data_IF_386903502090
#
_entry.id   IF_386903502090
#
_cell.length_a   1.000
_cell.length_b   1.000
_cell.length_c   1.000
_cell.angle_alpha   90.00
_cell.angle_beta   90.00
_cell.angle_gamma   90.00
#
_symmetry.space_group_name_H-M   'P 1'
#
loop_
_entity.id
_entity.type
_entity.pdbx_description
1 polymer ?
#
# COMPACT_ATOMS: atom_id res chain seq x y z
N UNK A 1 -8.31 -0.28 13.36
CA UNK A 1 -9.34 0.80 12.78
C UNK A 1 -9.80 0.94 11.32
N UNK A 2 -10.90 1.07 11.59
CA UNK A 2 -11.36 1.33 10.09
C UNK A 2 -11.87 2.96 9.94
N UNK A 3 -11.40 3.53 8.50
CA UNK A 3 -11.64 5.14 8.53
C UNK A 3 -12.78 5.26 8.36
N UNK A 4 -13.18 6.09 8.80
CA UNK A 4 -14.37 6.95 9.20
C UNK A 4 -15.09 7.64 7.42
N UNK A 5 -14.03 8.01 7.12
CA UNK A 5 -14.52 9.03 5.71
C UNK A 5 -13.21 8.59 4.69
N UNK A 6 -13.70 9.02 3.66
CA UNK A 6 -12.87 9.09 1.94
C UNK A 6 -12.36 7.60 1.42
N UNK A 7 -12.22 7.62 0.41
CA UNK A 7 -11.69 6.62 -0.64
C UNK A 7 -10.48 6.22 -0.48
N UNK A 8 -10.19 6.93 0.50
CA UNK A 8 -8.61 6.80 0.35
C UNK A 8 -8.08 6.09 1.94
N UNK A 9 -7.80 4.51 1.96
CA UNK A 9 -7.37 4.13 3.11
C UNK A 9 -6.13 4.29 3.07
N UNK A 10 -5.59 4.94 4.39
CA UNK A 10 -4.55 4.70 5.25
C UNK A 10 -3.95 3.76 5.57
N UNK A 11 -2.81 2.66 5.29
CA UNK A 11 -2.36 1.61 5.54
C UNK A 11 -1.42 1.31 6.18
N UNK A 12 -0.57 1.21 7.30
CA UNK A 12 0.11 0.66 8.39
C UNK A 12 0.54 -0.40 7.74
N UNK A 13 1.85 0.02 6.98
CA UNK A 13 3.10 -0.78 6.99
C UNK A 13 4.52 -1.36 7.15
N UNK A 14 4.46 -0.42 8.47
CA UNK A 14 5.87 -0.01 8.90
C UNK A 14 6.97 -1.19 9.39
N UNK A 15 6.03 -2.48 9.57
CA UNK A 15 6.36 -3.12 10.07
C UNK A 15 7.00 -4.26 8.54
N UNK A 16 6.90 -3.84 7.14
CA UNK A 16 7.00 -4.45 6.00
C UNK A 16 7.82 -3.32 5.72
N UNK A 17 8.42 -2.22 5.38
CA UNK A 17 8.70 -1.13 5.36
C UNK A 17 10.36 -1.29 6.05
N UNK A 18 10.24 -1.52 6.88
CA UNK A 18 10.81 -2.09 7.73
C UNK A 18 12.23 -2.77 7.47
N UNK A 19 11.39 -3.84 6.64
CA UNK A 19 12.06 -5.32 6.18
C UNK A 19 12.33 -5.37 4.99
N UNK A 20 11.62 -4.20 3.67
CA UNK A 20 11.98 -4.30 2.64
C UNK A 20 12.87 -2.55 1.79
N UNK A 21 13.10 -1.97 3.24
CA UNK A 21 13.53 -0.93 2.99
C UNK A 21 12.85 0.00 1.92
N UNK A 22 11.98 0.27 1.87
CA UNK A 22 10.55 1.02 1.15
C UNK A 22 9.86 0.16 0.45
N UNK A 23 8.45 -0.12 1.41
CA UNK A 23 7.40 -0.81 0.90
C UNK A 23 6.88 -0.69 -0.30
N UNK A 24 6.39 1.50 -0.51
CA UNK A 24 6.09 1.21 -1.74
C UNK A 24 6.31 0.79 -2.82
N UNK A 25 8.14 0.89 -3.23
CA UNK A 25 9.48 0.80 -4.47
C UNK A 25 8.67 -0.32 -4.58
N UNK A 26 8.78 -1.28 -3.39
CA UNK A 26 8.02 -3.30 -2.97
C UNK A 26 7.63 -3.16 -3.77
N UNK A 27 6.22 -2.90 -3.70
CA UNK A 27 4.61 -3.01 -4.51
C UNK A 27 4.91 -2.81 -5.80
N UNK A 28 5.64 -1.65 -5.99
CA UNK A 28 5.54 -1.15 -7.60
C UNK A 28 6.59 -2.26 -8.30
N UNK A 29 7.64 -2.56 -8.26
CA UNK A 29 8.65 -3.64 -8.55
C UNK A 29 7.88 -4.59 -8.49
N UNK A 30 7.45 -5.72 -7.62
CA UNK A 30 7.42 -6.82 -7.36
C UNK A 30 5.71 -6.94 -7.67
N UNK A 31 5.09 -6.33 -7.18
CA UNK A 31 3.45 -5.86 -6.98
C UNK A 31 3.00 -5.77 -8.86
N UNK A 32 3.42 -5.17 -9.44
CA UNK A 32 3.34 -4.16 -10.18
C UNK A 32 1.74 -3.08 -9.73
N UNK A 33 1.81 -2.95 -8.31
CA UNK A 33 0.93 -1.86 -8.10
C UNK A 33 1.12 -0.66 -7.50
N UNK A 34 1.00 0.58 -8.29
CA UNK A 34 1.66 1.75 -7.54
C UNK A 34 0.56 2.40 -6.35
N UNK A 35 1.39 2.84 -5.62
CA UNK A 35 0.60 3.32 -4.41
C UNK A 35 1.38 5.36 -3.58
N UNK A 36 0.88 5.63 -2.95
CA UNK A 36 1.02 6.81 -2.55
C UNK A 36 2.28 6.17 -0.99
N UNK A 37 3.55 6.76 -1.38
CA UNK A 37 4.30 6.76 -0.50
C UNK A 37 3.87 7.52 0.81
N UNK A 38 3.60 7.03 2.13
CA UNK A 38 3.24 7.92 3.28
C UNK A 38 4.32 8.82 3.21
N UNK A 39 5.67 8.81 3.27
CA UNK A 39 6.58 10.19 3.06
C UNK A 39 6.61 11.67 2.43
N UNK A 40 5.62 11.03 1.35
CA UNK A 40 5.01 12.34 0.51
C UNK A 40 3.92 13.14 1.66
N UNK A 41 3.60 13.03 2.28
CA UNK A 41 2.67 13.02 3.45
C UNK A 41 3.14 14.44 4.64
N UNK A 42 4.29 14.10 4.76
CA UNK A 42 5.71 14.99 6.05
C UNK A 42 5.71 13.99 7.05
N UNK A 43 6.28 14.34 8.30
CA UNK A 43 6.73 13.14 9.22
C UNK A 43 5.69 12.31 9.64
N UNK A 44 5.70 11.16 10.01
CA UNK A 44 4.81 10.26 10.40
C UNK A 44 4.34 9.33 9.42
N UNK A 45 4.34 9.72 8.27
CA UNK A 45 3.90 9.55 7.10
C UNK A 45 5.20 7.95 6.72
N UNK A 46 6.11 7.78 7.37
CA UNK A 46 7.15 6.89 7.13
C UNK A 46 6.49 5.57 7.04
N UNK A 47 6.49 4.39 6.57
CA UNK A 47 6.14 3.21 6.62
C UNK A 47 4.28 3.21 6.09
N UNK A 48 4.35 4.32 6.26
CA UNK A 48 2.23 4.21 5.53
C UNK A 48 2.07 4.09 4.20
N UNK A 49 1.11 4.03 3.50
CA UNK A 49 0.82 3.42 1.86
C UNK A 49 -0.67 3.83 2.08
N UNK A 50 -0.93 4.94 1.03
CA UNK A 50 -2.02 5.31 0.53
C UNK A 50 -2.98 4.41 -0.49
N UNK A 51 -3.88 3.96 -0.07
CA UNK A 51 -4.51 3.12 -1.33
C UNK A 51 -5.86 3.92 -1.47
N UNK A 52 -6.23 3.99 -3.02
CA UNK A 52 -7.85 4.10 -3.63
C UNK A 52 -8.29 3.06 -3.37
N UNK A 53 -9.42 2.79 -3.00
CA UNK A 53 -10.19 2.30 -3.12
C UNK A 53 -11.52 2.80 -3.80
N UNK A 54 -11.59 4.14 -4.54
CA UNK A 54 -12.67 4.79 -5.25
C UNK A 54 -12.07 4.07 -6.41
N UNK A 55 -12.53 2.94 -7.08
CA UNK A 55 -12.05 1.98 -8.06
C UNK A 55 -12.91 0.50 -8.50
N UNK A 56 -13.21 -0.20 -9.59
CA UNK A 56 -14.11 -0.95 -9.97
C UNK A 56 -13.57 -1.84 -8.97
N UNK A 57 -14.67 -2.69 -8.21
CA UNK A 57 -13.79 -4.17 -7.37
C UNK A 57 -13.32 -4.80 -8.01
N UNK A 58 -13.32 -4.94 -9.12
CA UNK A 58 -12.49 -6.45 -9.85
C UNK A 58 -11.14 -5.89 -10.05
N UNK A 59 -10.92 -4.21 -10.11
CA UNK A 59 -9.73 -3.58 -10.24
C UNK A 59 -9.01 -3.70 -9.12
N UNK A 60 -9.92 -3.32 -7.89
CA UNK A 60 -9.54 -3.82 -6.38
C UNK A 60 -8.89 -4.83 -6.13
N UNK A 61 -9.80 -5.97 -6.37
CA UNK A 61 -9.22 -7.65 -5.88
C UNK A 61 -8.01 -8.21 -7.04
N UNK A 62 -7.69 -7.18 -7.97
CA UNK A 62 -6.49 -7.57 -8.73
C UNK A 62 -5.57 -7.28 -7.85
N UNK A 63 -5.64 -5.64 -7.60
CA UNK A 63 -4.54 -5.08 -6.71
C UNK A 63 -3.98 -5.68 -5.29
N UNK A 64 -5.12 -5.60 -4.97
CA UNK A 64 -4.96 -6.65 -4.00
C UNK A 64 -3.98 -7.92 -3.71
N UNK A 65 -4.71 -8.74 -4.93
CA UNK A 65 -4.05 -10.09 -4.77
C UNK A 65 -2.73 -10.26 -5.32
N UNK A 66 -2.40 -9.33 -6.38
CA UNK A 66 -1.02 -8.54 -6.79
C UNK A 66 0.03 -8.20 -5.70
N UNK A 67 -0.47 -7.63 -4.50
CA UNK A 67 0.13 -7.18 -3.41
C UNK A 67 0.47 -8.46 -2.52
N UNK A 68 -1.07 -9.19 -2.25
CA UNK A 68 -0.62 -10.72 -1.50
C UNK A 68 0.48 -11.57 -2.09
N UNK A 69 0.62 -11.46 -3.12
CA UNK A 69 1.69 -12.67 -3.90
C UNK A 69 2.25 -11.91 -4.23
N UNK A 70 3.35 -10.74 -3.90
CA UNK A 70 4.14 -10.14 -3.88
C UNK A 70 4.84 -10.36 -2.17
N UNK A 71 3.62 -10.55 -0.85
CA UNK A 71 4.26 -10.54 0.16
C UNK A 71 4.41 -12.01 0.26
N UNK A 72 3.80 -12.94 -0.15
CA UNK A 72 3.76 -14.32 0.51
C UNK A 72 5.34 -14.88 -0.64
N UNK A 73 6.00 -14.17 -1.21
CA UNK A 73 7.38 -14.50 -1.95
C UNK A 73 8.54 -13.49 -0.91
N UNK A 74 7.87 -12.96 0.23
CA UNK A 74 8.84 -11.98 0.54
C UNK A 74 10.12 -13.04 1.93
#
# INVERSE_FOLDING_TARGET
MRPDASFLVWLDACALDRRVGGIQKFFVDQAGVNLYDGRVYGPGGEGFIRLNVGCPRPLLRQGLERMSNALASL
#
